data_IF_415895482298
#
_entry.id   IF_415895482298
#
_cell.length_a   1.000
_cell.length_b   1.000
_cell.length_c   1.000
_cell.angle_alpha   90.00
_cell.angle_beta   90.00
_cell.angle_gamma   90.00
#
_symmetry.space_group_name_H-M   'P 1'
#
loop_
_entity.id
_entity.type
_entity.pdbx_description
1 polymer ?
#
# COMPACT_ATOMS: atom_id res chain seq x y z
N UNK A 1 21.42 -25.89 -43.85
CA UNK A 1 21.49 -25.27 -42.33
C UNK A 1 19.92 -25.03 -41.84
N UNK A 2 19.83 -25.66 -40.98
CA UNK A 2 18.30 -25.66 -39.63
C UNK A 2 19.20 -26.24 -38.13
N UNK A 3 19.51 -25.40 -37.43
CA UNK A 3 19.60 -25.23 -35.56
C UNK A 3 18.50 -25.25 -35.65
N UNK A 4 17.63 -25.67 -34.59
CA UNK A 4 16.60 -25.70 -33.71
C UNK A 4 17.06 -25.99 -32.86
N UNK A 5 17.37 -24.86 -32.07
CA UNK A 5 17.88 -24.93 -30.50
C UNK A 5 17.14 -24.42 -29.56
N UNK A 6 15.67 -24.63 -29.03
CA UNK A 6 14.91 -23.50 -28.12
C UNK A 6 15.23 -23.92 -27.02
N UNK A 7 16.37 -23.23 -26.46
CA UNK A 7 16.49 -23.48 -24.90
C UNK A 7 15.54 -22.71 -24.40
N UNK A 8 14.33 -23.18 -23.44
CA UNK A 8 13.51 -22.86 -22.51
C UNK A 8 14.04 -22.22 -21.24
N UNK A 9 14.09 -21.09 -21.10
CA UNK A 9 14.35 -19.74 -19.84
C UNK A 9 13.46 -20.56 -19.04
N UNK A 10 14.45 -21.06 -17.89
CA UNK A 10 13.16 -22.03 -16.53
C UNK A 10 13.17 -20.42 -15.41
N UNK A 11 12.58 -19.94 -16.09
CA UNK A 11 11.97 -18.33 -15.19
C UNK A 11 11.92 -18.88 -13.62
N UNK A 12 13.19 -18.52 -13.27
CA UNK A 12 13.58 -18.68 -11.69
C UNK A 12 12.66 -17.60 -10.92
N UNK A 13 11.41 -18.35 -10.90
CA UNK A 13 10.34 -17.58 -9.56
C UNK A 13 10.41 -18.09 -8.44
N UNK A 14 11.81 -16.48 -8.09
CA UNK A 14 12.18 -16.94 -6.46
C UNK A 14 10.54 -16.55 -5.78
N UNK A 15 10.05 -17.38 -4.72
CA UNK A 15 8.97 -17.12 -3.98
C UNK A 15 9.08 -15.30 -3.50
N UNK A 16 8.16 -14.81 -3.47
CA UNK A 16 8.41 -13.67 -2.56
C UNK A 16 8.00 -13.52 -1.58
N UNK A 17 9.16 -13.22 -0.33
CA UNK A 17 9.51 -13.20 1.18
C UNK A 17 7.96 -12.84 1.78
N UNK A 18 6.94 -13.56 2.60
CA UNK A 18 5.86 -12.84 3.40
C UNK A 18 6.38 -11.68 4.11
N UNK A 19 6.31 -10.45 4.03
CA UNK A 19 6.53 -9.26 4.36
C UNK A 19 5.85 -9.24 5.77
N UNK A 20 4.46 -9.59 5.82
CA UNK A 20 3.42 -9.85 7.03
C UNK A 20 2.76 -10.78 7.32
N UNK A 21 2.92 -11.36 8.99
CA UNK A 21 2.60 -12.19 9.42
C UNK A 21 1.08 -12.21 9.57
N UNK A 22 0.49 -10.67 10.00
CA UNK A 22 -0.89 -10.46 10.12
C UNK A 22 -1.51 -9.44 9.52
N UNK A 23 -3.01 -8.61 9.67
CA UNK A 23 -3.50 -7.75 8.59
C UNK A 23 -2.74 -6.34 9.56
N UNK A 24 -2.79 -5.56 8.44
CA UNK A 24 -1.73 -4.09 9.52
C UNK A 24 -2.92 -3.59 9.67
N UNK A 25 -3.26 -2.79 10.44
CA UNK A 25 -4.60 -1.99 11.26
C UNK A 25 -4.32 -0.64 10.58
N UNK A 26 -4.98 -0.21 10.52
CA UNK A 26 -5.36 1.32 10.06
C UNK A 26 -5.61 1.92 11.19
N UNK A 27 -5.52 3.41 11.24
CA UNK A 27 -6.03 4.50 12.30
C UNK A 27 -7.53 4.19 12.65
N UNK A 28 -7.95 4.25 13.82
CA UNK A 28 -9.04 4.11 14.07
C UNK A 28 -10.16 5.22 13.68
N UNK A 29 -9.65 6.83 13.24
CA UNK A 29 -10.48 7.60 12.53
C UNK A 29 -10.60 7.33 10.84
N UNK A 30 -9.31 6.71 10.57
CA UNK A 30 -9.53 6.46 9.37
C UNK A 30 -10.59 5.23 9.18
N UNK A 31 -11.06 4.04 9.83
CA UNK A 31 -12.01 3.31 10.09
C UNK A 31 -13.31 3.86 10.02
N UNK A 32 -13.40 4.82 10.92
CA UNK A 32 -14.92 5.60 11.20
C UNK A 32 -15.22 6.10 10.01
N UNK A 33 -14.06 7.01 9.21
CA UNK A 33 -14.34 7.30 7.75
C UNK A 33 -14.69 6.56 6.35
N UNK A 34 -14.14 5.39 6.30
CA UNK A 34 -14.67 4.26 5.65
C UNK A 34 -16.05 4.11 6.29
N UNK A 35 -16.55 3.62 7.07
CA UNK A 35 -17.56 3.43 7.64
C UNK A 35 -18.82 3.91 7.06
N UNK A 36 -18.46 5.66 7.40
CA UNK A 36 -19.19 6.64 6.59
C UNK A 36 -20.21 6.54 5.57
N UNK A 37 -18.58 5.88 4.84
CA UNK A 37 -18.98 6.45 3.46
C UNK A 37 -19.25 5.03 2.56
N UNK A 38 -19.82 3.96 3.46
CA UNK A 38 -20.46 3.28 3.20
C UNK A 38 -21.83 3.44 3.45
N UNK A 39 -22.42 3.93 4.61
CA UNK A 39 -23.45 4.33 4.57
C UNK A 39 -24.26 5.27 4.08
N UNK A 40 -23.13 6.07 3.33
CA UNK A 40 -23.34 7.12 2.26
C UNK A 40 -23.65 6.67 0.90
N UNK A 41 -23.03 5.43 0.69
CA UNK A 41 -23.23 4.77 -0.61
C UNK A 41 -22.76 5.07 -1.37
N UNK A 42 -21.43 5.90 -0.92
CA UNK A 42 -19.83 5.99 -1.74
C UNK A 42 -19.28 4.94 -2.38
N UNK A 43 -18.95 3.78 -1.03
CA UNK A 43 -18.42 2.72 -1.28
C UNK A 43 -19.52 2.14 -1.43
N UNK A 44 -19.28 1.00 -2.66
CA UNK A 44 -20.29 -0.10 -2.92
C UNK A 44 -20.53 -1.20 -1.90
N UNK A 45 -21.52 -1.30 -1.86
CA UNK A 45 -21.91 -2.72 -1.03
C UNK A 45 -21.14 -3.86 -1.04
N UNK A 46 -20.51 -4.57 -2.46
CA UNK A 46 -19.62 -5.58 -1.99
C UNK A 46 -18.81 -5.17 -1.00
N UNK A 47 -17.93 -4.57 -0.84
CA UNK A 47 -17.01 -3.94 -0.22
C UNK A 47 -17.16 -3.68 1.36
N UNK A 48 -18.80 -3.37 1.94
CA UNK A 48 -18.80 -3.32 2.98
C UNK A 48 -18.62 -4.50 4.25
N UNK A 49 -18.60 -5.26 3.62
CA UNK A 49 -18.08 -6.84 4.90
C UNK A 49 -16.64 -6.66 4.98
N UNK A 50 -15.99 -6.23 4.04
CA UNK A 50 -14.32 -6.64 4.22
C UNK A 50 -14.05 -5.36 5.35
N UNK A 51 -14.70 -3.78 4.49
CA UNK A 51 -14.24 -2.97 5.58
C UNK A 51 -14.50 -2.88 7.17
N UNK A 52 -15.69 -3.63 7.32
CA UNK A 52 -16.32 -3.86 8.57
C UNK A 52 -15.02 -4.74 9.30
N UNK A 53 -14.42 -5.51 8.82
CA UNK A 53 -13.27 -6.53 9.03
C UNK A 53 -11.83 -6.22 8.91
N UNK A 54 -11.75 -4.70 8.67
CA UNK A 54 -10.52 -4.27 9.02
C UNK A 54 -9.98 -4.41 10.44
N UNK A 55 -8.96 -4.17 11.01
CA UNK A 55 -8.19 -4.26 11.98
C UNK A 55 -7.84 -2.75 12.23
N UNK A 56 -8.17 -2.28 13.61
CA UNK A 56 -7.87 -0.68 13.66
C UNK A 56 -7.14 -0.25 14.87
N UNK A 57 -6.25 0.77 15.00
CA UNK A 57 -5.93 0.90 16.23
C UNK A 57 -5.95 2.27 16.60
N UNK A 58 -5.67 3.22 17.71
CA UNK A 58 -6.30 4.35 18.01
C UNK A 58 -4.49 4.62 18.37
N UNK A 59 -3.50 4.43 18.50
CA UNK A 59 -2.39 4.01 18.51
C UNK A 59 -1.22 4.62 17.54
N UNK A 60 -1.81 4.09 16.58
CA UNK A 60 -1.82 4.13 14.70
C UNK A 60 -2.15 5.52 14.11
N UNK A 61 -0.86 6.42 14.13
CA UNK A 61 -1.26 7.81 13.28
C UNK A 61 -1.51 7.26 12.31
N UNK A 62 -2.79 7.87 11.01
CA UNK A 62 -2.24 8.47 9.87
C UNK A 62 -1.11 9.30 9.50
N UNK A 63 -0.58 9.10 8.77
CA UNK A 63 0.88 9.44 8.28
C UNK A 63 1.38 9.38 7.00
N UNK A 64 1.39 9.89 6.08
CA UNK A 64 2.44 9.93 5.09
C UNK A 64 3.93 9.05 5.41
N UNK A 65 4.66 8.38 4.73
CA UNK A 65 5.81 8.10 4.80
C UNK A 65 6.77 9.68 4.91
N UNK A 66 8.11 9.81 5.49
CA UNK A 66 8.41 10.92 5.12
C UNK A 66 9.22 10.74 3.67
N UNK A 67 9.07 12.33 2.87
CA UNK A 67 9.41 12.11 1.55
C UNK A 67 11.25 11.91 1.48
N UNK A 68 11.48 11.15 0.70
CA UNK A 68 12.85 10.60 0.19
C UNK A 68 13.77 11.73 -0.10
N UNK A 69 13.16 12.81 -0.65
CA UNK A 69 14.00 14.24 -0.92
C UNK A 69 14.34 15.58 0.39
N UNK A 70 15.63 15.08 0.73
CA UNK A 70 15.94 16.82 1.38
C UNK A 70 16.16 17.35 0.23
N UNK A 71 15.15 18.60 0.16
CA UNK A 71 15.81 19.33 -0.36
C UNK A 71 16.61 20.17 0.24
N UNK A 72 17.82 19.90 0.01
CA UNK A 72 18.86 20.99 0.22
C UNK A 72 18.77 22.61 -0.71
N UNK A 73 18.10 23.22 0.08
CA UNK A 73 17.91 24.59 -0.12
C UNK A 73 19.38 25.13 -0.20
N UNK A 74 19.63 25.26 -1.49
CA UNK A 74 20.85 26.37 -2.01
C UNK A 74 20.13 27.61 -2.09
N UNK A 75 20.87 28.28 -1.42
CA UNK A 75 20.54 29.49 -0.65
C UNK A 75 20.50 30.37 -2.59
N UNK A 76 19.88 30.47 -3.03
CA UNK A 76 20.27 31.24 -4.84
C UNK A 76 19.75 33.10 -4.26
N UNK A 77 20.21 33.72 -3.20
CA UNK A 77 20.36 35.11 -3.24
C UNK A 77 21.93 36.02 -2.54
N UNK A 78 22.63 35.31 -3.51
CA UNK A 78 24.18 36.46 -3.72
C UNK A 78 23.57 37.81 -4.37
N UNK A 79 23.31 38.81 -3.73
CA UNK A 79 23.31 40.75 -3.69
C UNK A 79 24.77 41.01 -4.34
#
# INVERSE_FOLDING_TARGET
>A
MKIKSSRKTKAMTAPVPQLYLTKLSISSAKKADLVSLCSDGTIPSEFHAYIKTLPDSNTIRDRLPDPDIMEDDVDSDAN
#
